data_IF_002605511160
#
_entry.id   IF_002605511160
#
_cell.length_a   1.000
_cell.length_b   1.000
_cell.length_c   1.000
_cell.angle_alpha   90.00
_cell.angle_beta   90.00
_cell.angle_gamma   90.00
#
_symmetry.space_group_name_H-M   'P 1'
#
loop_
_entity.id
_entity.type
_entity.pdbx_description
1 polymer ?
#
# COMPACT_ATOMS: atom_id res chain seq x y z
N UNK A 1 65.42 16.99 20.46
CA UNK A 1 64.28 17.80 19.65
C UNK A 1 63.36 16.66 18.66
N UNK A 2 62.09 16.25 19.21
CA UNK A 2 61.06 15.63 18.56
C UNK A 2 60.41 16.76 17.92
N UNK A 3 59.93 16.63 16.73
CA UNK A 3 58.64 15.83 16.55
C UNK A 3 58.04 15.23 15.27
N UNK A 4 57.92 13.87 15.33
CA UNK A 4 56.85 13.05 14.31
C UNK A 4 55.85 13.70 13.69
N UNK A 5 56.26 13.43 12.27
CA UNK A 5 55.41 13.58 11.27
C UNK A 5 53.60 12.92 11.69
N UNK A 6 53.16 13.99 11.48
CA UNK A 6 52.02 13.83 11.57
C UNK A 6 50.87 12.90 10.32
N UNK A 7 50.75 11.63 10.28
CA UNK A 7 50.52 11.17 9.61
C UNK A 7 48.44 11.73 9.48
N UNK A 8 48.16 12.21 8.31
CA UNK A 8 46.96 12.61 8.60
C UNK A 8 45.46 11.47 8.58
N UNK A 9 45.32 10.51 8.96
CA UNK A 9 43.96 9.71 9.16
C UNK A 9 42.64 10.12 8.51
N UNK A 10 42.86 10.45 7.11
CA UNK A 10 41.39 10.06 6.36
C UNK A 10 40.01 8.86 7.02
N UNK A 11 39.82 8.95 8.28
CA UNK A 11 38.71 7.81 8.29
C UNK A 11 37.51 8.16 7.29
N UNK A 12 37.27 7.56 6.42
CA UNK A 12 35.86 7.94 5.32
C UNK A 12 34.99 6.52 6.08
N UNK A 13 34.08 7.76 7.06
CA UNK A 13 32.82 6.93 7.61
C UNK A 13 31.92 6.69 6.53
N UNK A 14 31.74 5.41 5.79
CA UNK A 14 30.62 5.31 4.47
C UNK A 14 29.95 5.27 6.02
N UNK A 15 28.81 5.95 5.78
CA UNK A 15 27.54 6.23 6.74
C UNK A 15 26.51 5.22 5.26
N UNK A 16 26.17 3.83 5.98
CA UNK A 16 25.45 2.68 5.36
C UNK A 16 23.93 3.63 5.47
N UNK A 17 23.43 4.08 4.05
CA UNK A 17 22.28 4.59 4.12
C UNK A 17 21.29 3.52 4.14
N UNK A 18 20.81 2.95 5.16
CA UNK A 18 19.96 2.02 4.99
C UNK A 18 18.62 3.00 4.08
N UNK A 19 18.42 2.66 2.88
CA UNK A 19 17.70 2.32 1.81
C UNK A 19 16.78 1.84 2.42
N UNK A 20 15.23 2.69 3.23
CA UNK A 20 14.20 1.98 3.29
C UNK A 20 13.15 0.93 2.43
N UNK A 21 13.31 -0.38 2.68
CA UNK A 21 12.62 -0.74 1.32
C UNK A 21 11.10 -0.23 2.02
N UNK A 22 10.60 0.33 0.83
CA UNK A 22 9.01 0.73 0.44
C UNK A 22 8.27 -0.12 -0.34
N UNK A 23 6.93 -0.52 -0.09
CA UNK A 23 5.79 -1.45 -0.98
C UNK A 23 4.71 -0.07 -0.78
N UNK A 24 4.70 -0.62 -2.26
CA UNK A 24 3.60 0.31 -2.95
C UNK A 24 2.43 -0.73 -2.87
N UNK A 25 1.03 0.07 -2.56
CA UNK A 25 -0.19 -0.41 -2.46
C UNK A 25 -1.01 0.32 -3.36
N UNK A 26 -1.48 -0.37 -4.21
CA UNK A 26 -2.90 -0.17 -5.05
C UNK A 26 -4.36 -0.45 -4.88
N UNK A 27 -4.88 0.02 -5.22
CA UNK A 27 -6.25 -0.18 -5.42
C UNK A 27 -7.33 0.03 -6.57
N UNK A 28 -7.17 -0.73 -7.48
CA UNK A 28 -8.04 -0.43 -8.97
C UNK A 28 -8.85 -0.86 -8.52
N UNK A 29 -10.18 0.37 -9.09
CA UNK A 29 -11.71 0.42 -9.49
C UNK A 29 -11.93 -0.55 -10.59
N UNK A 30 -12.19 -1.80 -10.76
CA UNK A 30 -12.14 -2.44 -11.39
C UNK A 30 -13.91 -2.52 -11.98
N UNK A 31 -14.72 -2.32 -11.24
CA UNK A 31 -16.13 -1.83 -11.74
C UNK A 31 -16.43 -1.36 -13.26
N UNK A 32 -17.58 -1.81 -13.39
CA UNK A 32 -18.37 -1.78 -15.11
C UNK A 32 -17.96 -0.26 -15.54
N UNK A 33 -17.34 0.06 -16.85
CA UNK A 33 -17.41 1.41 -16.89
C UNK A 33 -18.86 2.07 -17.02
N UNK A 34 -19.00 3.61 -16.36
CA UNK A 34 -20.01 4.11 -16.02
C UNK A 34 -20.83 3.64 -15.34
N UNK A 35 -20.24 2.93 -14.03
CA UNK A 35 -20.31 2.49 -12.77
C UNK A 35 -19.95 3.84 -12.20
N UNK A 36 -21.01 3.81 -10.85
CA UNK A 36 -21.40 4.97 -9.91
C UNK A 36 -19.58 4.71 -9.57
N UNK A 37 -19.19 5.79 -9.01
CA UNK A 37 -17.80 6.03 -8.33
C UNK A 37 -18.15 5.11 -6.87
N UNK A 38 -16.52 4.51 -6.57
CA UNK A 38 -16.67 4.44 -5.09
C UNK A 38 -16.00 5.10 -4.38
N UNK A 39 -16.27 5.16 -3.52
CA UNK A 39 -16.00 6.01 -2.06
C UNK A 39 -14.86 4.94 -1.66
N UNK A 40 -13.59 5.36 -1.22
CA UNK A 40 -12.66 4.51 -0.18
C UNK A 40 -11.87 5.45 0.62
N UNK A 41 -11.68 4.77 1.57
CA UNK A 41 -11.44 4.90 3.16
C UNK A 41 -9.95 4.15 3.43
N UNK A 42 -8.86 4.56 4.21
CA UNK A 42 -7.81 3.68 4.19
C UNK A 42 -7.00 4.41 5.10
N UNK A 43 -6.85 3.42 6.20
CA UNK A 43 -6.20 4.24 7.04
C UNK A 43 -5.53 3.11 8.63
N UNK A 44 -4.34 3.53 9.00
CA UNK A 44 -3.26 2.52 9.47
C UNK A 44 -3.62 3.36 11.44
N UNK A 45 -3.08 2.91 12.30
CA UNK A 45 -2.84 3.45 14.01
C UNK A 45 -2.14 4.94 13.63
N UNK A 46 -1.69 5.36 12.78
CA UNK A 46 -0.56 7.05 12.98
C UNK A 46 -0.84 7.67 11.34
N UNK A 47 -1.28 6.66 10.37
CA UNK A 47 -1.53 7.71 9.09
C UNK A 47 -3.01 7.83 8.65
N UNK A 48 -4.03 8.39 8.55
CA UNK A 48 -5.21 8.46 8.07
C UNK A 48 -5.26 9.22 6.52
N UNK A 49 -5.47 8.38 5.35
CA UNK A 49 -5.36 8.38 4.09
C UNK A 49 -6.92 9.09 4.14
N UNK A 50 -6.80 10.13 3.41
CA UNK A 50 -8.17 10.94 2.83
C UNK A 50 -9.22 9.73 2.13
N UNK A 51 -10.38 10.54 2.37
CA UNK A 51 -11.25 9.92 1.55
C UNK A 51 -11.30 9.99 -0.23
N UNK A 52 -11.34 9.41 -0.97
CA UNK A 52 -11.22 9.01 -2.23
C UNK A 52 -12.59 8.47 -3.23
N UNK A 53 -13.09 9.37 -3.99
CA UNK A 53 -13.86 8.43 -5.01
C UNK A 53 -12.98 8.22 -6.28
N UNK A 54 -13.16 7.03 -6.49
CA UNK A 54 -12.93 6.42 -7.44
C UNK A 54 -13.92 6.38 -8.59
N UNK A 55 -13.24 6.25 -9.86
CA UNK A 55 -14.18 5.82 -11.13
C UNK A 55 -13.31 4.65 -11.62
N UNK A 56 -14.32 3.93 -12.57
CA UNK A 56 -13.79 2.96 -12.87
C UNK A 56 -12.82 2.98 -14.00
N UNK A 57 -11.59 2.40 -13.72
CA UNK A 57 -10.47 2.56 -14.26
C UNK A 57 -9.02 3.33 -13.83
N UNK A 58 -9.68 3.62 -12.16
CA UNK A 58 -8.84 4.54 -11.35
C UNK A 58 -7.68 3.51 -10.58
N UNK A 59 -6.65 4.35 -10.22
CA UNK A 59 -5.73 3.23 -9.55
C UNK A 59 -5.51 3.85 -8.24
N UNK A 60 -5.37 3.93 -7.22
CA UNK A 60 -5.42 4.52 -5.96
C UNK A 60 -3.96 3.71 -5.23
N UNK A 61 -3.34 4.58 -4.90
CA UNK A 61 -2.03 4.04 -4.26
C UNK A 61 -1.49 5.24 -3.05
N UNK A 62 -0.49 4.56 -2.87
CA UNK A 62 -0.26 4.92 -1.30
C UNK A 62 1.16 3.51 -1.13
N UNK A 63 2.28 4.85 -0.46
CA UNK A 63 3.43 3.98 -0.17
C UNK A 63 3.63 3.07 1.79
N UNK A 64 3.73 2.19 1.95
CA UNK A 64 3.94 2.00 3.02
C UNK A 64 5.48 1.54 3.21
N UNK A 65 5.91 2.48 4.70
CA UNK A 65 7.08 1.93 5.23
C UNK A 65 7.28 0.68 5.39
N UNK A 66 8.33 -0.09 5.14
CA UNK A 66 8.35 -1.79 5.84
C UNK A 66 8.12 -1.62 7.05
N UNK A 67 7.31 -2.66 7.37
CA UNK A 67 6.96 -3.48 8.76
C UNK A 67 6.22 -2.66 9.91
N UNK A 68 5.79 -1.61 9.28
CA UNK A 68 5.14 -0.44 10.54
C UNK A 68 3.92 -0.11 10.71
N UNK A 69 2.57 -0.54 9.84
CA UNK A 69 1.69 -0.66 10.15
C UNK A 69 0.93 -1.61 9.20
N UNK A 70 -0.17 -1.65 9.84
CA UNK A 70 -1.71 -2.53 9.14
C UNK A 70 -2.83 -1.60 8.37
N UNK A 71 -2.81 -1.37 7.42
CA UNK A 71 -3.94 -0.36 6.82
C UNK A 71 -5.41 -1.28 6.94
N UNK A 72 -6.38 -0.63 7.43
CA UNK A 72 -7.58 -1.33 7.42
C UNK A 72 -8.09 0.03 5.85
N UNK A 73 -8.89 -0.77 4.58
CA UNK A 73 -9.65 0.35 3.98
C UNK A 73 -11.12 -0.51 4.43
N UNK A 74 -11.84 0.69 3.71
CA UNK A 74 -13.36 0.49 3.90
C UNK A 74 -13.77 0.85 2.51
N UNK A 75 -14.85 0.41 1.76
CA UNK A 75 -15.26 0.60 0.03
C UNK A 75 -16.88 1.07 0.79
N UNK A 76 -17.38 2.16 -0.09
CA UNK A 76 -18.79 2.26 -0.13
C UNK A 76 -19.35 2.47 -1.48
N UNK A 77 -19.88 1.79 -2.32
CA UNK A 77 -20.33 1.71 -4.00
C UNK A 77 -21.84 1.30 -3.66
N UNK A 78 -22.31 2.55 -4.20
CA UNK A 78 -24.02 2.49 -3.96
C UNK A 78 -24.55 2.31 -2.22
N UNK A 79 -24.94 1.32 -2.35
CA UNK A 79 -25.39 0.62 -0.78
C UNK A 79 -24.32 -0.25 -0.72
N UNK A 80 -23.87 -0.68 -1.10
CA UNK A 80 -22.71 -2.23 -1.13
C UNK A 80 -21.78 -1.50 -0.16
N UNK A 81 -21.45 -2.17 1.15
CA UNK A 81 -20.22 -1.86 1.50
C UNK A 81 -19.38 -2.86 1.49
N UNK A 82 -17.79 -2.72 2.11
CA UNK A 82 -16.67 -3.76 2.39
C UNK A 82 -15.56 -3.03 3.17
N UNK A 83 -15.14 -4.03 3.96
CA UNK A 83 -14.06 -3.46 4.40
C UNK A 83 -12.75 -4.89 4.72
N UNK A 84 -11.65 -4.00 4.35
CA UNK A 84 -10.50 -5.75 4.33
C UNK A 84 -9.20 -4.82 4.39
N UNK A 85 -8.22 -5.92 5.26
CA UNK A 85 -6.71 -5.60 5.33
C UNK A 85 -6.38 -5.01 3.93
N UNK A 86 -6.06 -3.59 3.93
CA UNK A 86 -5.50 -3.49 2.25
C UNK A 86 -3.85 -3.62 2.35
N UNK A 87 -3.42 -3.17 3.75
CA UNK A 87 -1.91 -4.08 3.69
C UNK A 87 -2.21 -4.42 5.28
N UNK A 88 -1.51 -5.85 5.60
CA UNK A 88 -0.94 -6.35 6.29
C UNK A 88 0.29 -6.35 6.51
N UNK A 89 1.24 -6.45 7.41
CA UNK A 89 2.54 -6.81 7.57
C UNK A 89 2.94 -8.25 7.11
N UNK A 90 2.44 -9.18 7.96
CA UNK A 90 2.42 -10.74 8.02
C UNK A 90 2.22 -11.39 6.82
N UNK A 91 1.46 -10.35 5.76
CA UNK A 91 0.89 -11.24 4.68
C UNK A 91 2.03 -10.28 3.25
N UNK A 92 2.55 -8.99 3.96
CA UNK A 92 2.36 -8.27 2.29
C UNK A 92 4.25 -7.52 2.63
N UNK A 93 4.62 -8.03 3.80
CA UNK A 93 5.75 -7.28 4.02
C UNK A 93 7.01 -7.63 3.20
N UNK A 94 7.01 -8.89 2.78
CA UNK A 94 7.91 -9.34 1.56
C UNK A 94 8.16 -8.88 0.14
N UNK A 95 6.60 -8.50 0.07
CA UNK A 95 6.49 -7.46 -1.23
C UNK A 95 7.13 -6.43 -1.71
N UNK A 96 7.27 -6.37 -3.06
CA UNK A 96 7.31 -4.75 -4.05
C UNK A 96 6.06 -4.44 -3.89
N UNK A 97 5.15 -4.78 -4.04
CA UNK A 97 3.24 -4.09 -4.67
C UNK A 97 2.69 -5.24 -4.07
N UNK A 98 1.58 -4.46 -3.40
CA UNK A 98 0.67 -5.40 -2.99
C UNK A 98 -0.90 -4.53 -4.22
N UNK A 99 -1.32 -5.66 -4.51
CA UNK A 99 -2.57 -4.94 -5.30
C UNK A 99 -3.91 -5.72 -4.94
N UNK A 100 -5.23 -4.76 -4.84
CA UNK A 100 -6.30 -4.85 -4.93
C UNK A 100 -6.77 -4.78 -6.27
N UNK A 101 -7.57 -5.42 -7.09
CA UNK A 101 -8.51 -5.16 -7.73
C UNK A 101 -10.04 -5.64 -7.24
N UNK A 102 -10.60 -4.40 -7.08
CA UNK A 102 -12.39 -4.23 -6.79
C UNK A 102 -13.64 -4.28 -8.52
N UNK A 103 -14.14 -5.50 -7.53
CA UNK A 103 -14.86 -6.11 -9.05
C UNK A 103 -15.95 -5.87 -8.43
N UNK A 104 -17.11 -6.27 -9.06
CA UNK A 104 -18.54 -6.48 -9.03
C UNK A 104 -19.09 -7.71 -7.67
N UNK A 105 -17.99 -8.89 -7.81
CA UNK A 105 -18.06 -10.01 -7.79
C UNK A 105 -17.48 -9.77 -5.91
N UNK A 106 -16.35 -9.05 -6.02
CA UNK A 106 -15.92 -8.60 -4.72
C UNK A 106 -14.22 -8.20 -4.86
N UNK A 107 -13.25 -8.57 -4.04
CA UNK A 107 -12.26 -7.99 -3.82
C UNK A 107 -10.79 -8.79 -4.02
N UNK A 108 -10.19 -8.66 -4.55
CA UNK A 108 -9.08 -9.59 -5.06
C UNK A 108 -7.54 -9.22 -4.91
N UNK A 109 -6.98 -10.30 -4.24
CA UNK A 109 -5.29 -9.19 -3.84
C UNK A 109 -4.88 -10.36 -5.22
N UNK A 110 -3.39 -9.53 -5.04
CA UNK A 110 -2.01 -9.80 -6.17
C UNK A 110 -1.04 -9.47 -5.56
N UNK A 111 0.30 -9.94 -6.45
CA UNK A 111 1.69 -9.07 -5.97
C UNK A 111 2.18 -8.59 -7.38
N UNK A 112 1.60 -9.17 -8.39
CA UNK A 112 2.15 -9.17 -9.83
C UNK A 112 1.18 -8.64 -11.23
N UNK A 113 0.23 -7.58 -10.27
CA UNK A 113 -0.86 -6.88 -10.85
C UNK A 113 -1.32 -7.69 -12.05
N UNK A 114 -1.28 -8.90 -12.21
CA UNK A 114 -1.99 -10.06 -13.16
C UNK A 114 -2.28 -11.39 -12.63
N UNK A 115 -2.37 -11.87 -11.44
CA UNK A 115 -2.59 -13.33 -10.54
C UNK A 115 -3.76 -12.98 -9.14
N UNK A 116 -4.76 -13.36 -9.41
CA UNK A 116 -5.97 -12.68 -8.64
C UNK A 116 -6.45 -13.81 -7.84
N UNK A 117 -6.26 -13.45 -6.65
CA UNK A 117 -7.24 -14.30 -5.47
C UNK A 117 -8.04 -13.34 -4.58
N UNK A 118 -9.65 -13.94 -5.08
CA UNK A 118 -10.66 -13.33 -4.11
C UNK A 118 -10.42 -13.78 -2.52
N UNK A 119 -10.95 -12.78 -2.25
CA UNK A 119 -10.48 -12.38 -0.83
C UNK A 119 -11.52 -12.25 0.34
N UNK A 120 -12.65 -11.43 -0.37
CA UNK A 120 -14.00 -11.13 0.35
C UNK A 120 -14.86 -10.36 -0.95
N UNK A 121 -16.28 -10.59 -0.84
CA UNK A 121 -17.09 -9.90 -1.27
C UNK A 121 -17.64 -8.39 -0.26
N UNK A 122 -18.39 -7.69 -1.49
CA UNK A 122 -19.40 -6.82 -0.69
C UNK A 122 -20.25 -7.65 0.08
N UNK A 123 -20.67 -6.78 0.93
CA UNK A 123 -22.10 -6.63 1.71
C UNK A 123 -22.94 -5.37 1.49
N UNK A 124 -24.45 -6.29 1.56
CA UNK A 124 -25.43 -4.80 1.74
C UNK A 124 -25.22 -4.18 2.86
N UNK A 125 -25.44 -2.50 3.06
CA UNK A 125 -25.76 -1.80 4.48
C UNK A 125 -27.44 -2.28 3.97
#
# INVERSE_FOLDING_TARGET
>A
MPTLSRFLLFVFIASSFKIGSSIEVHVINALPRGSAPMEIRCNSRSTNLDAKQLKSGDDYRWIVQKERATYLCAALWVNKIASWHGFQPRRDANQKSVFWLVKENGFFLGFDNSSWVKKSTWESE
#
